data_IF_318245198519
#
_entry.id   IF_318245198519
#
_cell.length_a   1.000
_cell.length_b   1.000
_cell.length_c   1.000
_cell.angle_alpha   90.00
_cell.angle_beta   90.00
_cell.angle_gamma   90.00
#
_symmetry.space_group_name_H-M   'P 1'
#
loop_
_entity.id
_entity.type
_entity.pdbx_description
1 polymer ?
#
# COMPACT_ATOMS: atom_id res chain seq x y z
N UNK A 1 19.83 -5.90 5.39
CA UNK A 1 18.79 -5.43 6.43
C UNK A 1 18.45 -3.44 7.25
N UNK A 2 19.14 -3.50 8.16
CA UNK A 2 18.93 -2.62 9.00
C UNK A 2 19.73 -0.75 8.57
N UNK A 3 20.15 -1.18 7.74
CA UNK A 3 20.56 0.33 7.12
C UNK A 3 19.30 0.70 6.44
N UNK A 4 18.74 -0.01 5.31
CA UNK A 4 17.53 0.14 4.93
C UNK A 4 16.32 0.61 6.02
N UNK A 5 16.27 -0.02 6.96
CA UNK A 5 15.20 0.31 7.79
C UNK A 5 15.53 1.82 8.37
N UNK A 6 16.43 2.28 8.81
CA UNK A 6 16.90 3.00 9.93
C UNK A 6 16.60 4.27 8.40
N UNK A 7 16.91 4.32 7.60
CA UNK A 7 17.02 5.38 6.67
C UNK A 7 15.23 5.21 6.27
N UNK A 8 14.59 4.64 6.10
CA UNK A 8 13.14 4.72 6.01
C UNK A 8 12.48 5.39 7.02
N UNK A 9 12.45 4.67 7.86
CA UNK A 9 12.25 5.05 9.44
C UNK A 9 12.54 6.61 9.38
N UNK A 10 13.67 7.14 9.33
CA UNK A 10 14.28 8.13 9.69
C UNK A 10 13.23 9.60 8.72
N UNK A 11 12.71 8.92 7.36
CA UNK A 11 12.32 9.50 6.63
C UNK A 11 10.51 9.51 6.66
N UNK A 12 10.01 8.95 7.14
CA UNK A 12 8.63 8.35 7.60
C UNK A 12 8.82 9.22 9.75
N UNK A 13 9.84 9.66 9.66
CA UNK A 13 9.49 10.14 11.41
C UNK A 13 9.30 11.54 10.92
N UNK A 14 9.73 11.98 9.75
CA UNK A 14 9.82 13.24 9.70
C UNK A 14 8.28 14.03 8.93
N UNK A 15 7.94 12.86 8.34
CA UNK A 15 5.99 12.90 8.07
C UNK A 15 4.89 12.32 8.85
N UNK A 16 5.61 11.35 9.74
CA UNK A 16 4.42 10.80 10.11
C UNK A 16 4.38 10.47 12.14
N UNK A 17 3.87 10.36 12.66
CA UNK A 17 3.78 9.90 14.09
C UNK A 17 3.71 8.56 14.13
N UNK A 18 4.25 8.12 14.51
CA UNK A 18 4.24 6.46 15.39
C UNK A 18 3.07 5.41 15.32
N UNK A 19 3.01 4.71 15.05
CA UNK A 19 1.37 3.98 15.15
C UNK A 19 0.00 4.53 14.82
N UNK A 20 0.62 5.44 14.00
CA UNK A 20 -1.01 6.38 12.93
C UNK A 20 -1.06 5.82 11.89
N UNK A 21 0.15 5.49 11.13
CA UNK A 21 -0.13 5.77 9.22
C UNK A 21 -0.37 4.11 9.31
N UNK A 22 -1.48 3.70 8.85
CA UNK A 22 -2.10 2.37 8.07
C UNK A 22 -0.42 2.14 6.99
N UNK A 23 -0.54 0.84 6.81
CA UNK A 23 0.63 0.15 6.10
C UNK A 23 -1.03 0.15 4.95
N UNK A 24 0.28 0.78 3.37
CA UNK A 24 -0.98 0.42 2.25
C UNK A 24 -0.08 -0.31 0.58
N UNK A 25 -1.11 -0.67 0.34
CA UNK A 25 -0.46 -1.46 -0.98
C UNK A 25 -1.51 -2.56 -1.47
N UNK A 26 -0.95 -3.37 -2.66
CA UNK A 26 -1.65 -4.23 -3.28
C UNK A 26 -0.95 -5.45 -2.67
N UNK A 27 -1.96 -6.16 -1.90
CA UNK A 27 -1.80 -7.52 -1.14
C UNK A 27 -0.78 -7.75 -0.54
N UNK A 28 -1.10 -6.22 0.57
CA UNK A 28 -0.41 -5.81 1.75
C UNK A 28 0.46 -6.61 2.68
N UNK A 29 -0.44 -7.80 2.82
CA UNK A 29 -0.30 -8.73 3.80
C UNK A 29 1.28 -9.28 3.93
N UNK A 30 1.80 -9.93 2.26
CA UNK A 30 3.10 -10.23 2.60
C UNK A 30 4.30 -9.59 2.71
N UNK A 31 3.82 -8.00 2.08
CA UNK A 31 4.77 -7.00 2.67
C UNK A 31 4.96 -7.09 4.04
N UNK A 32 3.73 -7.23 4.64
CA UNK A 32 3.70 -7.45 6.17
C UNK A 32 4.18 -8.20 6.72
N UNK A 33 4.40 -9.76 6.46
CA UNK A 33 5.32 -10.52 6.74
C UNK A 33 6.64 -10.49 6.79
N UNK A 34 6.56 -9.33 5.64
CA UNK A 34 8.70 -9.76 5.20
C UNK A 34 8.85 -8.56 5.85
N UNK A 35 8.42 -7.46 6.34
CA UNK A 35 8.67 -6.36 7.02
C UNK A 35 8.98 -6.67 8.67
N UNK A 36 7.81 -7.36 8.85
CA UNK A 36 8.03 -8.08 10.72
C UNK A 36 9.27 -9.09 10.86
N UNK A 37 9.54 -9.92 9.75
CA UNK A 37 10.42 -10.93 9.68
C UNK A 37 12.12 -9.87 9.67
N UNK A 38 12.17 -9.12 8.76
CA UNK A 38 13.31 -8.44 8.52
C UNK A 38 13.72 -7.32 8.91
N UNK A 39 12.32 -6.24 8.93
CA UNK A 39 12.50 -4.88 9.57
C UNK A 39 11.61 -4.63 10.91
N UNK A 40 11.78 -5.76 11.99
CA UNK A 40 11.17 -5.46 12.92
C UNK A 40 10.36 -3.59 13.36
N UNK A 41 11.27 -3.20 13.33
CA UNK A 41 11.29 -2.02 13.94
C UNK A 41 10.11 -1.00 13.39
N UNK A 42 10.60 -1.16 11.85
CA UNK A 42 9.61 -0.45 10.72
C UNK A 42 8.54 -1.11 10.66
N UNK A 43 8.10 -2.25 10.99
CA UNK A 43 6.98 -2.78 11.03
C UNK A 43 6.17 -2.56 12.09
N UNK A 44 7.29 -2.07 12.97
CA UNK A 44 6.26 -1.59 14.49
C UNK A 44 5.54 -0.30 14.67
N UNK A 45 6.30 0.18 13.30
CA UNK A 45 6.26 2.08 13.29
C UNK A 45 4.89 2.43 12.86
N UNK A 46 4.44 1.68 12.03
CA UNK A 46 3.01 1.32 11.48
C UNK A 46 1.96 1.13 12.29
N UNK A 47 0.94 1.27 12.03
CA UNK A 47 -0.31 0.63 12.55
C UNK A 47 -0.84 -0.53 12.27
N UNK A 48 -1.85 -1.34 13.08
CA UNK A 48 -1.90 -2.58 12.73
C UNK A 48 -2.54 -3.23 12.17
N UNK A 49 -3.58 -1.99 11.52
CA UNK A 49 -4.41 -2.03 10.20
C UNK A 49 -3.79 -1.45 9.05
N UNK A 50 -4.19 -2.13 7.81
CA UNK A 50 -3.96 -2.32 6.47
C UNK A 50 -4.83 -1.60 5.76
N UNK A 51 -4.51 -0.99 4.75
CA UNK A 51 -5.15 -0.37 3.16
C UNK A 51 -4.64 -1.07 2.17
N UNK A 52 -5.44 -2.03 2.09
CA UNK A 52 -5.14 -3.29 1.11
C UNK A 52 -5.98 -3.11 -0.26
N UNK A 53 -5.33 -2.51 -1.59
CA UNK A 53 -5.77 -2.11 -2.84
C UNK A 53 -6.57 -3.38 -3.52
N UNK A 54 -5.48 -4.40 -3.16
CA UNK A 54 -6.47 -5.31 -3.98
C UNK A 54 -7.61 -5.83 -3.53
N UNK A 55 -8.24 -5.77 -2.04
CA UNK A 55 -9.77 -5.64 -1.80
C UNK A 55 -10.25 -5.02 -2.11
N UNK A 56 -10.10 -3.71 -2.25
CA UNK A 56 -10.88 -2.74 -3.24
C UNK A 56 -11.01 -3.34 -4.65
N UNK A 57 -10.17 -3.92 -5.73
CA UNK A 57 -10.25 -4.20 -6.54
C UNK A 57 -11.07 -5.34 -6.80
N UNK A 58 -10.95 -6.46 -5.33
CA UNK A 58 -12.00 -7.50 -5.15
C UNK A 58 -13.70 -7.37 -5.36
N UNK A 59 -13.96 -5.92 -4.60
CA UNK A 59 -15.01 -5.90 -4.50
C UNK A 59 -15.63 -4.82 -5.35
N UNK A 60 -14.56 -4.22 -6.21
CA UNK A 60 -15.27 -3.37 -7.41
C UNK A 60 -15.47 -4.44 -8.50
N UNK A 61 -15.26 -5.11 -8.68
CA UNK A 61 -15.45 -6.37 -9.82
C UNK A 61 -16.70 -7.12 -9.19
N UNK A 62 -16.80 -7.35 -7.89
CA UNK A 62 -17.97 -7.95 -7.52
C UNK A 62 -19.37 -7.43 -7.35
N UNK A 63 -19.46 -6.10 -7.14
CA UNK A 63 -19.90 -4.94 -7.20
C UNK A 63 -20.64 -4.03 -7.70
N UNK A 64 -19.77 -3.52 -8.91
CA UNK A 64 -19.35 -2.75 -10.05
C UNK A 64 -18.78 -3.69 -10.62
N UNK A 65 -19.62 -4.45 -11.99
CA UNK A 65 -19.24 -5.15 -12.66
C UNK A 65 -18.75 -4.06 -14.07
N UNK A 66 -19.47 -3.48 -14.30
CA UNK A 66 -19.74 -2.11 -15.33
C UNK A 66 -18.49 -0.87 -15.25
N UNK A 67 -17.55 -1.32 -14.03
CA UNK A 67 -16.48 0.16 -13.64
C UNK A 67 -15.44 -0.71 -14.53
N UNK A 68 -14.46 -0.32 -15.95
CA UNK A 68 -13.72 -0.76 -16.15
C UNK A 68 -12.68 -0.91 -15.21
N UNK A 69 -11.94 -2.39 -15.66
CA UNK A 69 -10.78 -2.55 -14.56
C UNK A 69 -9.52 -1.70 -14.92
N UNK A 70 -8.91 -1.25 -13.55
CA UNK A 70 -7.80 -0.38 -13.83
C UNK A 70 -6.82 -1.49 -14.34
N UNK A 71 -5.64 -0.72 -15.13
CA UNK A 71 -4.56 -1.65 -15.87
C UNK A 71 -3.61 -0.79 -15.41
N UNK A 72 -2.42 -1.42 -15.08
CA UNK A 72 -1.48 -1.45 -14.86
C UNK A 72 -0.26 -1.32 -15.54
N UNK A 73 0.52 -0.21 -15.74
CA UNK A 73 1.76 -0.14 -16.40
C UNK A 73 2.33 -1.40 -16.25
N UNK A 74 3.29 -1.57 -17.01
CA UNK A 74 4.30 -2.82 -17.13
C UNK A 74 5.65 -2.70 -16.65
N UNK A 75 5.73 -1.96 -15.35
CA UNK A 75 7.00 -1.62 -15.04
C UNK A 75 7.43 -2.79 -14.11
N UNK A 76 8.56 -3.12 -13.79
CA UNK A 76 8.86 -4.17 -12.77
C UNK A 76 10.03 -3.80 -11.81
N UNK A 77 10.39 -2.42 -11.68
CA UNK A 77 10.64 -1.87 -10.58
C UNK A 77 9.98 -1.24 -9.03
N UNK A 78 10.58 -1.95 -8.24
CA UNK A 78 9.40 -1.57 -7.00
C UNK A 78 8.98 -0.11 -6.69
N UNK A 79 9.40 0.86 -7.34
CA UNK A 79 9.04 2.03 -7.31
C UNK A 79 7.82 2.66 -8.41
N UNK A 80 8.19 1.32 -9.31
CA UNK A 80 6.89 1.69 -10.35
C UNK A 80 5.56 0.67 -9.80
N UNK A 81 5.97 -0.31 -8.86
CA UNK A 81 4.99 -1.12 -8.42
C UNK A 81 4.40 -0.08 -7.35
N UNK A 82 5.06 0.59 -6.81
CA UNK A 82 4.04 1.89 -5.28
C UNK A 82 3.30 2.84 -6.35
N UNK A 83 3.79 3.17 -7.80
CA UNK A 83 3.77 4.32 -7.73
C UNK A 83 1.88 3.74 -8.58
N UNK A 84 2.02 2.51 -9.08
CA UNK A 84 0.92 1.69 -9.89
C UNK A 84 0.01 1.21 -8.70
N UNK A 85 0.26 1.03 -7.72
CA UNK A 85 -0.55 0.80 -6.07
C UNK A 85 -1.32 2.10 -6.27
N UNK A 86 -0.35 3.72 -6.17
CA UNK A 86 -1.51 4.56 -5.50
C UNK A 86 -1.90 4.73 -6.47
N UNK A 87 -1.60 5.13 -8.01
CA UNK A 87 -2.58 5.19 -8.97
C UNK A 87 -3.66 4.52 -9.27
N UNK A 88 -3.33 2.78 -8.92
CA UNK A 88 -4.73 2.34 -8.97
C UNK A 88 -5.82 2.58 -8.08
N UNK A 89 -5.18 2.90 -6.87
CA UNK A 89 -6.07 3.26 -5.39
C UNK A 89 -6.89 4.39 -5.66
N UNK A 90 -6.29 5.45 -6.53
CA UNK A 90 -6.63 6.80 -6.92
C UNK A 90 -7.72 6.81 -7.86
N UNK A 91 -7.62 5.55 -9.03
CA UNK A 91 -8.80 5.25 -10.11
C UNK A 91 -10.02 5.09 -9.73
N UNK A 92 -10.09 3.89 -8.48
CA UNK A 92 -11.28 3.61 -7.32
C UNK A 92 -11.47 4.48 -6.78
N UNK A 93 -10.81 5.02 -6.14
CA UNK A 93 -11.74 6.76 -5.58
C UNK A 93 -12.47 7.52 -6.13
N UNK A 94 -12.00 7.54 -7.58
CA UNK A 94 -12.92 8.53 -8.26
C UNK A 94 -13.79 7.86 -9.16
N UNK A 95 -13.92 6.11 -9.43
CA UNK A 95 -15.01 5.57 -9.75
C UNK A 95 -16.03 4.97 -8.89
N UNK A 96 -15.65 4.77 -7.79
CA UNK A 96 -16.46 4.09 -6.50
C UNK A 96 -16.80 4.56 -5.16
N UNK A 97 -16.00 5.93 -4.78
CA UNK A 97 -16.37 7.07 -3.65
C UNK A 97 -16.78 7.92 -4.20
N UNK A 98 -17.60 8.07 -2.80
CA UNK A 98 -18.57 9.28 -3.40
C UNK A 98 -17.20 10.92 -2.46
N UNK A 99 -17.64 11.56 -2.97
CA UNK A 99 -16.81 13.12 -2.29
C UNK A 99 -18.01 12.89 -1.05
#
# INVERSE_FOLDING_TARGET
MSEAENLTLEFLQLHCLAGVPPLCGNTIGQDRRFLRRYMPTLHAFFHYRSVDVTSIKILARAWYPDVKNWRKNSGHRALDDIRGSIEELAYYRDQLFRD
#
